data_IF_701228562013
#
_entry.id   IF_701228562013
#
_cell.length_a   1.000
_cell.length_b   1.000
_cell.length_c   1.000
_cell.angle_alpha   90.00
_cell.angle_beta   90.00
_cell.angle_gamma   90.00
#
_symmetry.space_group_name_H-M   'P 1'
#
loop_
_entity.id
_entity.type
_entity.pdbx_description
1 polymer ?
#
# COMPACT_ATOMS: atom_id res chain seq x y z
N UNK A 1 22.72 -87.08 3.66
CA UNK A 1 21.71 -87.80 3.62
C UNK A 1 20.69 -86.60 2.79
N UNK A 2 19.81 -87.29 1.34
CA UNK A 2 18.74 -86.81 0.77
C UNK A 2 18.23 -85.81 0.59
N UNK A 3 18.33 -84.99 -0.62
CA UNK A 3 17.22 -84.67 -1.66
C UNK A 3 17.17 -83.34 -1.14
N UNK A 4 16.44 -82.11 -2.37
CA UNK A 4 15.94 -82.59 -4.03
C UNK A 4 15.55 -80.84 -3.93
N UNK A 5 15.57 -80.38 -5.37
CA UNK A 5 14.45 -79.79 -6.12
C UNK A 5 15.10 -78.16 -5.91
N UNK A 6 15.76 -77.52 -6.89
CA UNK A 6 14.75 -77.09 -8.46
C UNK A 6 13.73 -75.78 -8.24
N UNK A 7 13.88 -74.97 -8.56
CA UNK A 7 13.69 -74.10 -9.75
C UNK A 7 12.95 -72.48 -9.61
N UNK A 8 14.18 -71.95 -10.69
CA UNK A 8 13.91 -70.67 -11.45
C UNK A 8 12.56 -70.13 -11.21
N UNK A 9 12.22 -68.65 -10.60
CA UNK A 9 11.68 -67.48 -11.03
C UNK A 9 12.47 -66.29 -10.98
N UNK A 10 12.25 -65.86 -12.53
CA UNK A 10 12.42 -64.04 -12.79
C UNK A 10 12.93 -63.59 -11.67
N UNK A 11 13.79 -62.27 -12.76
CA UNK A 11 14.34 -61.10 -12.83
C UNK A 11 13.13 -60.06 -12.91
N UNK A 12 12.54 -59.22 -12.19
CA UNK A 12 11.46 -58.53 -12.14
C UNK A 12 12.18 -56.83 -12.17
N UNK A 13 12.78 -56.69 -13.41
CA UNK A 13 13.55 -55.38 -13.93
C UNK A 13 12.39 -54.20 -13.61
N UNK A 14 11.67 -53.60 -12.93
CA UNK A 14 10.92 -52.42 -12.92
C UNK A 14 11.52 -51.50 -13.53
N UNK A 15 11.60 -50.74 -14.67
CA UNK A 15 11.63 -49.38 -15.17
C UNK A 15 10.44 -48.72 -15.10
N UNK A 16 10.14 -48.28 -14.06
CA UNK A 16 9.22 -47.49 -13.97
C UNK A 16 9.81 -46.03 -14.74
N UNK A 17 9.48 -45.89 -16.04
CA UNK A 17 9.49 -44.66 -16.54
C UNK A 17 7.90 -43.87 -16.53
N UNK A 18 7.97 -43.34 -15.82
CA UNK A 18 7.09 -42.08 -15.38
C UNK A 18 7.24 -40.87 -15.82
N UNK A 19 6.18 -40.81 -17.28
CA UNK A 19 6.30 -39.61 -17.94
C UNK A 19 5.87 -38.53 -17.09
N UNK A 20 6.86 -37.63 -16.60
CA UNK A 20 6.16 -36.45 -15.57
C UNK A 20 5.18 -35.67 -16.62
N UNK A 21 4.29 -35.95 -16.44
CA UNK A 21 3.34 -34.77 -17.69
C UNK A 21 3.52 -33.84 -16.30
N UNK A 22 4.34 -32.83 -16.76
CA UNK A 22 4.47 -31.67 -16.31
C UNK A 22 2.85 -30.87 -16.12
N UNK A 23 1.95 -30.63 -15.51
CA UNK A 23 0.59 -29.71 -15.80
C UNK A 23 1.05 -28.55 -15.70
N UNK A 24 1.23 -27.78 -16.60
CA UNK A 24 1.62 -26.48 -16.80
C UNK A 24 0.16 -26.01 -15.89
N UNK A 25 0.49 -25.45 -14.93
CA UNK A 25 -0.69 -24.76 -14.53
C UNK A 25 -0.79 -23.64 -14.88
N UNK A 26 -1.89 -23.72 -15.79
CA UNK A 26 -2.58 -22.43 -16.49
C UNK A 26 -2.86 -21.03 -15.16
N UNK A 27 -1.62 -20.67 -15.08
CA UNK A 27 -2.22 -19.52 -13.97
C UNK A 27 -3.82 -18.97 -14.40
N UNK A 28 -4.80 -19.17 -13.21
CA UNK A 28 -5.61 -18.93 -13.96
C UNK A 28 -6.04 -17.15 -13.51
N UNK A 29 -6.87 -16.83 -14.52
CA UNK A 29 -7.19 -15.74 -14.82
C UNK A 29 -7.04 -14.56 -13.77
N UNK A 30 -5.92 -13.71 -13.36
CA UNK A 30 -6.08 -13.13 -12.27
C UNK A 30 -7.38 -12.02 -11.92
N UNK A 31 -8.00 -12.52 -11.40
CA UNK A 31 -9.45 -11.96 -10.65
C UNK A 31 -9.35 -10.47 -11.58
N UNK A 32 -9.82 -10.09 -12.63
CA UNK A 32 -10.27 -9.09 -13.05
C UNK A 32 -10.59 -8.04 -11.83
N UNK A 33 -10.03 -6.89 -11.46
CA UNK A 33 -10.61 -6.66 -10.25
C UNK A 33 -11.03 -5.18 -10.61
N UNK A 34 -12.36 -5.11 -9.80
CA UNK A 34 -13.34 -4.30 -10.43
C UNK A 34 -12.70 -2.84 -10.37
N UNK A 35 -11.52 -2.18 -9.98
CA UNK A 35 -11.20 -0.73 -10.36
C UNK A 35 -10.26 -0.90 -11.33
N UNK A 36 -8.88 -1.77 -11.58
CA UNK A 36 -7.66 -1.65 -12.48
C UNK A 36 -7.28 -3.32 -12.76
N UNK A 37 -6.85 -3.56 -13.51
CA UNK A 37 -6.29 -4.74 -14.68
C UNK A 37 -4.89 -4.27 -15.03
N UNK A 38 -3.90 -4.92 -14.46
CA UNK A 38 -2.84 -4.88 -15.39
C UNK A 38 -2.48 -6.02 -16.38
N UNK A 39 -2.23 -5.42 -17.72
CA UNK A 39 -2.65 -6.06 -18.72
C UNK A 39 -0.81 -6.78 -19.11
N UNK A 40 -0.01 -6.55 -18.93
CA UNK A 40 1.48 -6.30 -19.14
C UNK A 40 2.59 -6.22 -17.76
N UNK A 41 3.52 -6.73 -17.91
CA UNK A 41 5.12 -6.60 -17.43
C UNK A 41 5.40 -5.53 -17.55
N UNK A 42 5.76 -4.42 -15.77
CA UNK A 42 6.22 -3.42 -15.91
C UNK A 42 7.46 -3.69 -15.36
N UNK A 43 8.49 -2.79 -15.78
CA UNK A 43 9.90 -2.84 -15.29
C UNK A 43 10.50 -1.51 -15.52
N UNK A 44 11.91 -1.27 -14.92
CA UNK A 44 12.32 0.30 -15.35
C UNK A 44 12.41 0.01 -17.17
N UNK A 45 12.41 1.39 -17.07
CA UNK A 45 11.79 2.05 -18.70
C UNK A 45 10.73 2.25 -19.01
N UNK A 46 9.41 1.55 -18.29
CA UNK A 46 8.33 1.34 -18.75
C UNK A 46 7.60 2.58 -18.63
N UNK A 47 6.75 3.78 -19.36
CA UNK A 47 6.09 4.24 -19.04
C UNK A 47 4.53 4.46 -19.57
N UNK A 48 3.47 4.83 -18.60
CA UNK A 48 2.23 4.56 -19.20
C UNK A 48 1.18 4.93 -17.75
N UNK A 49 -0.39 5.14 -18.19
CA UNK A 49 -1.16 5.09 -17.45
C UNK A 49 -0.97 3.70 -16.31
N UNK A 50 -0.55 2.86 -16.55
CA UNK A 50 -0.63 1.24 -15.80
C UNK A 50 0.96 1.65 -14.91
N UNK A 51 1.89 2.27 -15.37
CA UNK A 51 3.01 2.60 -14.36
C UNK A 51 2.54 3.49 -13.00
N UNK A 52 1.30 4.71 -13.50
CA UNK A 52 1.22 5.64 -12.74
C UNK A 52 0.42 4.97 -11.72
N UNK A 53 -0.74 3.71 -11.87
CA UNK A 53 -1.59 3.20 -11.40
C UNK A 53 -0.61 1.87 -10.42
N UNK A 54 0.23 1.66 -10.81
CA UNK A 54 1.22 1.01 -10.27
C UNK A 54 1.93 2.02 -8.98
N UNK A 55 2.51 3.17 -9.15
CA UNK A 55 3.30 4.16 -8.75
C UNK A 55 2.18 4.70 -7.17
N UNK A 56 0.71 4.97 -7.63
CA UNK A 56 -0.40 4.88 -6.46
C UNK A 56 -0.51 3.96 -5.21
N UNK A 57 -0.07 3.09 -6.18
CA UNK A 57 -0.19 1.59 -4.48
C UNK A 57 1.37 1.27 -4.33
N UNK A 58 2.25 1.71 -5.03
CA UNK A 58 3.13 1.55 -4.21
C UNK A 58 3.91 3.11 -3.07
N UNK A 59 2.62 3.96 -3.23
CA UNK A 59 3.15 4.79 -2.35
C UNK A 59 3.40 4.88 -0.89
N UNK A 60 3.15 3.90 -0.50
CA UNK A 60 3.83 3.78 0.40
C UNK A 60 5.17 3.12 1.17
N UNK A 61 5.41 2.98 -0.56
CA UNK A 61 7.19 2.07 -0.14
C UNK A 61 8.37 3.43 -0.25
N UNK A 62 8.02 4.19 -0.58
CA UNK A 62 9.18 5.42 -0.76
C UNK A 62 10.02 5.31 -0.13
N UNK A 63 10.60 4.39 1.16
CA UNK A 63 11.75 4.49 2.28
C UNK A 63 11.50 5.75 2.84
N UNK A 64 12.30 5.98 4.21
CA UNK A 64 12.73 6.95 5.16
C UNK A 64 12.90 8.32 4.49
N UNK A 65 11.57 9.16 4.79
CA UNK A 65 11.93 10.71 4.52
C UNK A 65 12.10 10.90 2.56
N UNK A 66 11.07 9.82 1.79
CA UNK A 66 11.34 9.82 0.82
C UNK A 66 9.91 9.72 0.55
N UNK A 67 9.24 10.14 -1.23
CA UNK A 67 8.07 9.86 -1.44
C UNK A 67 8.58 9.82 -3.01
N UNK A 68 7.57 8.91 -3.47
CA UNK A 68 7.38 8.27 -4.71
C UNK A 68 6.42 8.91 -5.78
N UNK A 69 6.97 9.58 -6.51
CA UNK A 69 6.02 10.56 -7.30
C UNK A 69 5.36 9.28 -8.45
N UNK A 70 3.96 10.14 -8.84
CA UNK A 70 3.34 10.02 -9.59
C UNK A 70 3.31 10.31 -10.98
N UNK A 71 3.97 9.60 -12.03
CA UNK A 71 4.55 10.42 -12.83
C UNK A 71 4.44 9.99 -14.50
N UNK A 72 4.02 8.28 -13.87
CA UNK A 72 3.64 7.68 -15.12
C UNK A 72 4.80 7.05 -15.77
N UNK A 73 6.33 7.21 -15.24
CA UNK A 73 7.85 7.01 -15.65
C UNK A 73 8.40 5.95 -14.65
N UNK A 74 8.44 4.55 -15.41
CA UNK A 74 9.42 3.19 -14.40
C UNK A 74 10.90 4.10 -14.20
N UNK A 75 11.02 4.87 -13.30
CA UNK A 75 12.34 5.37 -12.67
C UNK A 75 12.86 4.04 -11.89
N UNK A 76 14.52 4.25 -11.24
CA UNK A 76 15.11 3.65 -10.32
C UNK A 76 14.14 3.96 -8.74
N UNK A 77 13.35 5.07 -8.58
CA UNK A 77 12.63 5.09 -7.69
C UNK A 77 11.19 4.42 -7.69
N UNK A 78 10.38 3.99 -8.56
CA UNK A 78 9.84 2.71 -8.98
C UNK A 78 10.15 1.82 -8.29
N UNK A 79 11.63 1.59 -9.23
CA UNK A 79 11.91 -0.02 -9.02
C UNK A 79 12.06 -0.15 -7.49
N UNK A 80 12.83 0.76 -6.72
CA UNK A 80 13.33 0.57 -5.45
C UNK A 80 11.89 0.59 -4.55
N UNK A 81 11.20 1.20 -4.71
CA UNK A 81 9.65 0.85 -4.04
C UNK A 81 9.25 0.05 -4.25
N UNK A 82 9.20 -1.04 -5.35
CA UNK A 82 8.51 -1.92 -6.07
C UNK A 82 9.03 -3.12 -5.29
N UNK A 83 10.69 -3.23 -5.02
CA UNK A 83 11.66 -4.08 -4.23
C UNK A 83 11.13 -4.31 -3.02
N UNK A 84 10.49 -3.29 -2.25
CA UNK A 84 10.52 -2.52 -0.58
C UNK A 84 8.60 -3.55 -0.67
N UNK A 85 7.95 -3.25 -1.89
CA UNK A 85 6.72 -3.46 -1.71
C UNK A 85 6.67 -5.21 -1.88
N UNK A 86 7.50 -6.04 -2.47
CA UNK A 86 8.05 -7.27 -3.03
C UNK A 86 8.09 -7.79 -1.45
N UNK A 87 9.55 -7.57 -0.72
CA UNK A 87 10.07 -7.86 -0.15
C UNK A 87 9.10 -7.79 0.88
N UNK A 88 8.26 -6.99 1.61
CA UNK A 88 6.77 -6.61 2.62
C UNK A 88 6.02 -7.94 2.54
N UNK A 89 6.14 -8.17 1.76
CA UNK A 89 4.76 -9.23 1.28
C UNK A 89 5.48 -10.70 0.54
N UNK A 90 6.77 -10.86 1.06
CA UNK A 90 7.34 -12.15 0.67
C UNK A 90 7.45 -12.48 -0.32
N UNK A 91 7.13 -11.68 -1.14
CA UNK A 91 7.42 -12.19 -3.11
C UNK A 91 8.91 -12.25 -3.56
N UNK A 92 9.53 -12.73 -4.16
CA UNK A 92 10.80 -12.26 -4.85
C UNK A 92 11.25 -10.67 -5.38
N UNK A 93 12.29 -9.82 -4.37
CA UNK A 93 12.48 -8.78 -4.88
C UNK A 93 13.29 -8.48 -5.84
N UNK A 94 12.75 -8.79 -7.11
CA UNK A 94 13.40 -8.35 -8.23
C UNK A 94 12.92 -7.31 -9.16
N UNK A 95 11.86 -6.24 -8.27
CA UNK A 95 12.05 -4.67 -9.36
C UNK A 95 11.22 -5.09 -10.27
N UNK A 96 10.69 -6.08 -11.13
CA UNK A 96 9.83 -6.58 -12.41
C UNK A 96 8.39 -6.30 -11.41
N UNK A 97 7.33 -5.65 -11.79
CA UNK A 97 6.16 -6.40 -11.46
C UNK A 97 5.07 -6.82 -12.63
N UNK A 98 5.09 -8.40 -12.66
CA UNK A 98 4.75 -9.55 -12.79
C UNK A 98 3.37 -9.88 -12.22
N UNK A 99 2.92 -11.18 -12.53
CA UNK A 99 1.87 -11.48 -12.01
C UNK A 99 1.91 -11.86 -10.52
N UNK A 100 3.18 -12.47 -10.26
CA UNK A 100 3.02 -12.66 -8.11
C UNK A 100 2.65 -11.33 -7.79
N UNK A 101 3.14 -9.85 -8.23
CA UNK A 101 3.14 -8.62 -8.02
C UNK A 101 1.69 -8.32 -7.74
N UNK A 102 1.23 -8.34 -9.01
CA UNK A 102 -0.37 -8.10 -9.84
C UNK A 102 -1.52 -8.93 -8.30
N UNK A 103 -0.87 -9.85 -8.35
CA UNK A 103 -2.07 -10.62 -7.46
C UNK A 103 -2.07 -10.02 -6.11
N UNK A 104 -0.97 -9.71 -5.37
CA UNK A 104 -0.97 -9.41 -4.29
C UNK A 104 -1.02 -7.93 -4.18
N UNK A 105 -1.65 -7.02 -5.14
CA UNK A 105 -2.02 -5.64 -5.17
C UNK A 105 -3.66 -5.94 -5.12
N UNK A 106 -4.04 -6.85 -6.17
CA UNK A 106 -5.50 -7.26 -6.20
C UNK A 106 -5.73 -7.69 -5.03
N UNK A 107 -5.18 -8.63 -4.20
CA UNK A 107 -5.48 -9.00 -2.72
C UNK A 107 -5.47 -8.17 -1.60
N UNK A 108 -5.03 -6.94 -1.92
CA UNK A 108 -5.03 -5.74 -1.55
C UNK A 108 -6.23 -4.76 -1.67
N UNK A 109 -6.76 -4.56 -2.69
CA UNK A 109 -7.09 -3.27 -3.51
C UNK A 109 -9.32 -3.80 -3.33
N UNK A 110 -9.82 -2.54 -3.17
CA UNK A 110 -11.29 -2.83 -3.51
C UNK A 110 -11.95 -2.59 -4.63
N UNK A 111 -13.20 -2.81 -4.61
CA UNK A 111 -13.80 -2.10 -6.13
C UNK A 111 -13.56 -1.03 -6.62
N UNK A 112 -13.43 -0.05 -5.70
CA UNK A 112 -13.72 1.50 -6.01
C UNK A 112 -11.81 1.84 -6.14
N UNK A 113 -11.38 1.20 -6.07
CA UNK A 113 -9.56 1.38 -5.85
C UNK A 113 -9.07 1.31 -4.69
N UNK A 114 -9.83 1.50 -3.47
CA UNK A 114 -9.14 1.79 -2.39
C UNK A 114 -8.53 0.39 -1.40
N UNK A 115 -7.74 0.59 -0.68
CA UNK A 115 -7.11 -0.28 0.05
C UNK A 115 -8.21 -1.19 0.93
N UNK A 116 -8.21 -2.68 0.88
CA UNK A 116 -8.98 -3.42 1.53
C UNK A 116 -9.21 -2.91 2.97
N UNK A 117 -8.46 -1.85 3.95
CA UNK A 117 -8.98 -1.33 4.70
C UNK A 117 -8.72 -0.28 5.73
N UNK A 118 -9.16 0.30 4.26
CA UNK A 118 -9.36 1.67 4.62
C UNK A 118 -10.32 2.27 3.23
N UNK A 119 -11.21 3.22 3.57
CA UNK A 119 -12.42 3.81 2.92
C UNK A 119 -12.64 4.83 2.36
N UNK A 120 -13.37 5.80 1.29
CA UNK A 120 -13.91 7.09 1.61
C UNK A 120 -14.91 7.39 2.27
N UNK A 121 -15.01 6.52 2.82
CA UNK A 121 -16.33 7.34 3.69
C UNK A 121 -15.41 7.51 4.76
N UNK A 122 -14.70 6.48 5.91
CA UNK A 122 -13.51 6.72 6.84
C UNK A 122 -12.69 8.28 6.61
N UNK A 123 -12.41 8.41 5.27
CA UNK A 123 -11.57 9.36 4.84
C UNK A 123 -12.49 10.61 4.98
N UNK A 124 -13.74 10.95 4.67
CA UNK A 124 -14.52 12.20 4.75
C UNK A 124 -15.61 11.86 5.53
N UNK A 125 -15.61 12.40 6.96
CA UNK A 125 -16.78 12.39 7.73
C UNK A 125 -17.33 13.76 8.03
N UNK A 126 -17.13 14.94 7.09
CA UNK A 126 -16.92 16.06 6.78
C UNK A 126 -18.66 16.23 5.78
N UNK A 127 -18.38 15.55 4.68
CA UNK A 127 -19.55 15.69 4.01
C UNK A 127 -19.51 14.34 2.62
N UNK A 128 -20.45 14.17 2.31
CA UNK A 128 -20.68 12.88 1.38
C UNK A 128 -20.02 13.53 -0.17
N UNK A 129 -19.89 14.73 -0.45
CA UNK A 129 -19.84 15.14 -1.88
C UNK A 129 -18.30 15.61 -2.12
N UNK A 130 -17.19 15.37 -1.14
CA UNK A 130 -15.64 15.32 -0.82
C UNK A 130 -15.68 17.41 -1.75
N UNK A 131 -16.68 18.09 -1.61
CA UNK A 131 -17.46 19.56 -2.96
C UNK A 131 -16.49 20.71 -1.03
N UNK A 132 -16.44 21.57 -1.32
CA UNK A 132 -16.02 23.09 -0.57
C UNK A 132 -14.13 22.44 -0.19
N UNK A 133 -13.61 21.86 -0.48
CA UNK A 133 -12.17 21.93 -0.59
C UNK A 133 -11.28 23.37 -0.99
N UNK A 134 -10.33 22.95 -1.20
CA UNK A 134 -9.23 23.82 -1.80
C UNK A 134 -9.05 23.54 -3.40
N UNK A 135 -9.18 22.25 -3.43
CA UNK A 135 -9.57 21.83 -5.11
C UNK A 135 -10.81 21.13 -5.45
N UNK A 136 -10.44 20.71 -6.74
CA UNK A 136 -11.91 19.82 -7.02
C UNK A 136 -12.06 18.59 -6.40
N UNK A 137 -13.60 18.04 -6.01
CA UNK A 137 -13.93 16.88 -5.50
C UNK A 137 -13.08 15.34 -5.79
N UNK A 138 -13.22 15.82 -7.26
CA UNK A 138 -12.04 14.61 -8.01
C UNK A 138 -10.75 14.60 -7.52
N UNK A 139 -9.62 15.66 -7.50
CA UNK A 139 -8.82 16.12 -7.21
C UNK A 139 -8.72 15.12 -5.38
N UNK A 140 -9.34 16.13 -4.69
CA UNK A 140 -8.89 15.55 -3.14
C UNK A 140 -9.95 14.14 -3.34
N UNK A 141 -10.37 13.33 -3.76
CA UNK A 141 -10.61 11.83 -3.90
C UNK A 141 -9.29 11.08 -4.62
N UNK A 142 -8.70 11.59 -5.44
CA UNK A 142 -7.69 11.28 -6.14
C UNK A 142 -6.54 11.75 -5.03
N UNK A 143 -6.12 12.44 -4.09
CA UNK A 143 -5.13 12.76 -3.06
C UNK A 143 -5.56 11.60 -2.05
N UNK A 144 -6.97 11.99 -1.74
CA UNK A 144 -7.42 10.73 -0.02
C UNK A 144 -6.78 9.07 -0.42
N UNK A 145 -6.90 8.90 -2.04
CA UNK A 145 -6.61 7.48 -2.48
C UNK A 145 -4.81 7.32 -2.35
N UNK A 146 -3.92 8.61 -2.81
CA UNK A 146 -2.74 7.90 -2.12
C UNK A 146 -2.77 8.11 -1.12
N UNK A 147 -3.21 8.82 -0.11
CA UNK A 147 -3.10 8.60 1.62
C UNK A 147 -3.75 7.45 1.74
N UNK A 148 -4.69 6.75 1.43
CA UNK A 148 -5.12 5.47 2.00
C UNK A 148 -3.85 4.08 1.30
N UNK A 149 -3.51 4.57 -0.02
CA UNK A 149 -1.97 3.45 -0.51
C UNK A 149 -1.64 3.58 0.77
N UNK A 150 -0.90 4.88 1.43
CA UNK A 150 0.21 4.65 1.75
C UNK A 150 -0.16 4.25 3.35
N UNK A 151 -1.19 4.56 3.76
CA UNK A 151 -1.78 4.18 5.43
C UNK A 151 -1.90 2.75 5.11
N UNK A 152 -2.22 1.90 4.23
CA UNK A 152 -2.13 0.82 3.90
C UNK A 152 -0.55 -0.15 4.16
N UNK A 153 0.32 0.32 3.71
CA UNK A 153 1.47 -0.09 3.90
C UNK A 153 2.18 0.33 5.27
N UNK A 154 1.48 1.33 5.82
CA UNK A 154 1.74 1.87 7.37
C UNK A 154 1.53 0.60 8.11
N UNK A 155 -0.28 0.23 8.04
CA UNK A 155 -1.03 -0.39 8.61
C UNK A 155 -0.59 -1.79 8.61
N UNK A 156 0.56 -2.47 7.57
CA UNK A 156 1.20 -3.65 7.46
C UNK A 156 2.37 -3.27 8.15
N UNK A 157 2.96 -2.48 7.92
CA UNK A 157 4.81 -2.55 8.68
C UNK A 157 4.41 -2.54 10.26
N UNK A 158 3.43 -2.07 10.89
CA UNK A 158 2.66 -1.64 12.10
C UNK A 158 2.19 -3.57 12.42
N UNK A 159 2.61 -4.38 11.52
CA UNK A 159 2.13 -5.71 12.30
C UNK A 159 0.83 -6.12 11.76
N UNK A 160 -0.17 -5.71 11.00
CA UNK A 160 -1.16 -5.90 10.44
C UNK A 160 -2.77 -5.58 11.43
N UNK A 161 -2.17 -4.59 12.11
CA UNK A 161 -3.01 -3.99 12.63
C UNK A 161 -4.38 -2.66 12.56
N UNK A 162 -4.97 -2.85 12.77
CA UNK A 162 -6.16 -1.66 12.42
C UNK A 162 -5.38 -0.24 12.77
N UNK A 163 -5.25 0.68 11.98
CA UNK A 163 -5.17 2.12 12.23
C UNK A 163 -6.55 3.28 12.23
N UNK A 164 -6.68 3.51 13.38
CA UNK A 164 -8.21 4.54 13.72
C UNK A 164 -7.80 5.81 12.73
N UNK A 165 -8.68 6.24 11.64
CA UNK A 165 -8.40 7.35 10.88
C UNK A 165 -9.71 8.34 11.82
N UNK A 166 -9.37 9.37 12.23
CA UNK A 166 -9.87 10.30 12.99
C UNK A 166 -10.83 11.61 12.26
N UNK A 167 -9.69 11.71 11.28
CA UNK A 167 -10.16 12.80 10.37
C UNK A 167 -9.90 12.44 9.06
N UNK A 168 -10.11 12.69 7.60
CA UNK A 168 -10.08 13.06 6.49
C UNK A 168 -10.28 14.68 5.42
N UNK A 169 -10.20 13.97 4.76
CA UNK A 169 -10.96 15.36 4.24
C UNK A 169 -11.96 16.60 4.71
N UNK A 170 -11.73 17.30 4.54
CA UNK A 170 -12.36 18.46 5.37
C UNK A 170 -12.68 20.20 4.23
N UNK A 171 -13.87 20.19 4.40
CA UNK A 171 -14.22 21.52 3.33
C UNK A 171 -13.67 22.73 4.43
N UNK A 172 -13.69 23.67 3.63
CA UNK A 172 -13.43 24.73 4.66
C UNK A 172 -14.47 25.24 5.66
N UNK A 173 -15.83 25.33 5.56
CA UNK A 173 -16.90 24.65 6.83
C UNK A 173 -16.30 23.98 7.68
N UNK A 174 -16.41 22.87 7.34
CA UNK A 174 -15.24 22.13 8.65
C UNK A 174 -13.96 22.51 8.92
N UNK A 175 -13.20 22.79 8.01
CA UNK A 175 -11.86 23.15 8.95
C UNK A 175 -12.06 24.36 9.98
N UNK A 176 -13.12 25.45 9.35
CA UNK A 176 -12.92 26.64 10.26
C UNK A 176 -13.62 25.95 11.25
N UNK A 177 -14.80 25.56 11.57
CA UNK A 177 -15.59 24.20 12.29
C UNK A 177 -14.81 23.70 13.91
N UNK A 178 -13.27 23.37 13.42
CA UNK A 178 -12.33 22.49 14.22
C UNK A 178 -11.34 23.86 14.82
N UNK A 179 -11.70 25.05 14.06
CA UNK A 179 -10.61 25.95 14.06
C UNK A 179 -8.85 25.49 13.50
N UNK A 180 -9.33 25.06 12.26
CA UNK A 180 -8.01 24.09 11.52
C UNK A 180 -7.57 25.75 10.71
N UNK A 181 -6.19 25.85 10.37
CA UNK A 181 -5.37 26.82 10.04
C UNK A 181 -6.00 26.69 8.38
N UNK A 182 -5.55 27.76 7.95
CA UNK A 182 -6.06 28.22 6.56
C UNK A 182 -5.04 27.52 5.58
N UNK A 183 -4.33 27.40 5.68
CA UNK A 183 -3.07 26.31 4.19
C UNK A 183 -3.30 25.01 4.86
N UNK A 184 -4.30 24.35 6.16
CA UNK A 184 -4.65 22.78 6.22
C UNK A 184 -4.50 22.08 4.83
N UNK A 185 -3.84 20.57 4.91
CA UNK A 185 -3.80 19.73 4.50
C UNK A 185 -4.79 19.12 4.25
N UNK A 186 -5.78 18.67 5.03
CA UNK A 186 -7.24 18.31 4.59
C UNK A 186 -8.08 18.88 3.85
N UNK A 187 -7.90 20.01 3.38
CA UNK A 187 -8.42 20.94 2.37
C UNK A 187 -8.52 20.66 1.01
N UNK A 188 -7.49 19.80 0.83
CA UNK A 188 -6.81 19.14 -0.29
C UNK A 188 -6.94 17.85 -0.54
N UNK A 189 -7.78 16.60 0.77
CA UNK A 189 -8.06 15.47 0.69
C UNK A 189 -6.97 15.18 0.73
N UNK A 190 -5.53 15.30 1.23
CA UNK A 190 -4.07 14.49 1.08
C UNK A 190 -3.62 14.88 2.32
N UNK A 191 -4.01 14.80 3.78
CA UNK A 191 -4.24 14.51 4.67
C UNK A 191 -5.11 13.51 5.77
N UNK A 192 -4.79 12.56 6.80
CA UNK A 192 -5.44 12.39 7.79
C UNK A 192 -4.66 12.43 9.11
N UNK A 193 -6.23 12.61 10.25
CA UNK A 193 -5.69 12.38 11.55
C UNK A 193 -5.90 11.22 12.17
N UNK A 194 -4.87 10.95 12.57
CA UNK A 194 -4.60 8.95 13.39
C UNK A 194 -5.11 9.32 14.97
N UNK A 195 -5.58 8.23 15.48
CA UNK A 195 -6.19 8.42 16.68
C UNK A 195 -5.37 7.30 17.00
N UNK A 196 -5.19 7.06 19.03
CA UNK A 196 -4.95 5.68 19.42
C UNK A 196 -5.20 4.67 19.35
N UNK A 197 -5.00 3.51 19.06
CA UNK A 197 -5.75 2.47 18.84
C UNK A 197 -4.61 1.38 19.64
N UNK A 198 -4.40 0.15 18.72
CA UNK A 198 -3.13 -1.34 19.01
C UNK A 198 -2.08 -0.21 18.82
N UNK A 199 -2.09 0.97 18.36
CA UNK A 199 -0.23 1.74 18.94
C UNK A 199 -0.60 2.92 19.22
N UNK A 200 0.52 2.91 19.60
CA UNK A 200 0.21 4.68 20.41
C UNK A 200 0.74 6.15 19.36
N UNK A 201 0.46 7.45 19.73
CA UNK A 201 0.57 8.29 18.64
C UNK A 201 2.26 8.10 18.10
N UNK A 202 3.25 7.99 19.41
CA UNK A 202 4.23 8.08 19.20
C UNK A 202 5.04 7.17 18.17
N UNK A 203 4.07 5.70 18.05
CA UNK A 203 4.33 4.67 17.19
C UNK A 203 3.72 5.33 15.98
N UNK A 204 3.09 5.49 15.45
CA UNK A 204 2.17 6.00 14.54
C UNK A 204 3.11 7.04 13.77
N UNK A 205 3.55 7.98 14.53
CA UNK A 205 4.96 9.04 13.81
C UNK A 205 6.00 8.48 13.55
N UNK A 206 6.19 7.74 14.07
CA UNK A 206 8.04 7.04 14.03
C UNK A 206 7.41 6.49 12.65
N UNK A 207 7.09 5.86 12.35
CA UNK A 207 6.73 4.74 10.86
C UNK A 207 6.27 4.94 10.07
N UNK A 208 5.19 6.30 10.22
CA UNK A 208 4.78 7.36 9.13
C UNK A 208 5.77 7.88 8.02
N UNK A 209 7.42 8.25 8.99
CA UNK A 209 8.34 8.35 8.32
C UNK A 209 9.17 7.75 7.22
N UNK A 210 8.79 6.50 7.07
CA UNK A 210 9.08 5.42 6.22
C UNK A 210 8.25 5.35 4.77
N UNK A 211 6.71 6.19 5.15
CA UNK A 211 5.90 5.54 4.04
C UNK A 211 5.39 6.73 3.13
N UNK A 212 6.21 8.04 3.06
CA UNK A 212 6.04 8.87 2.02
C UNK A 212 5.15 10.07 2.99
N UNK A 213 5.07 10.36 3.84
CA UNK A 213 4.71 11.49 4.77
C UNK A 213 5.37 12.37 5.13
N UNK A 214 5.07 13.53 4.03
CA UNK A 214 6.07 14.61 4.48
C UNK A 214 5.52 15.52 5.59
N UNK A 215 4.51 15.64 5.89
CA UNK A 215 4.05 16.35 7.14
C UNK A 215 3.56 15.20 8.07
N UNK A 216 4.12 15.46 9.42
CA UNK A 216 3.95 15.01 10.30
C UNK A 216 3.95 15.66 11.82
N UNK A 217 2.70 15.68 12.37
CA UNK A 217 2.88 16.19 13.46
C UNK A 217 1.77 15.55 14.55
N UNK A 218 2.40 15.55 15.41
CA UNK A 218 2.15 14.32 16.97
C UNK A 218 2.53 14.68 18.30
N UNK A 219 2.56 13.83 19.08
CA UNK A 219 2.85 14.51 20.62
C UNK A 219 3.77 15.35 20.67
N UNK A 220 3.41 16.33 21.29
CA UNK A 220 4.34 18.14 22.19
C UNK A 220 4.30 18.69 20.54
N UNK A 221 3.77 18.89 19.42
CA UNK A 221 3.55 19.23 19.07
C UNK A 221 2.18 20.22 18.95
N UNK A 222 1.76 22.04 19.31
CA UNK A 222 0.99 22.32 19.53
C UNK A 222 -0.42 21.81 19.23
N UNK A 223 -1.20 21.65 19.72
CA UNK A 223 -2.70 21.71 19.01
C UNK A 223 -3.26 19.38 18.76
N UNK A 224 -1.60 19.00 18.51
CA UNK A 224 -1.23 17.29 18.16
C UNK A 224 -0.95 16.40 19.14
N UNK A 225 -1.91 16.66 20.49
CA UNK A 225 -1.07 15.82 21.50
C UNK A 225 -2.03 14.77 21.47
N UNK A 226 -3.14 14.55 21.28
CA UNK A 226 -4.16 13.79 20.59
C UNK A 226 -4.54 12.46 19.48
N UNK A 227 -3.96 13.32 18.56
CA UNK A 227 -3.49 12.78 17.37
C UNK A 227 -2.23 12.83 16.65
N UNK A 228 -2.18 11.56 15.34
CA UNK A 228 -0.65 11.93 14.24
C UNK A 228 -1.42 12.77 13.12
N UNK A 229 -0.88 13.83 13.32
CA UNK A 229 -1.62 14.10 11.69
C UNK A 229 -0.42 13.93 10.25
N UNK A 230 -1.06 13.41 9.41
CA UNK A 230 -0.12 12.97 8.67
C UNK A 230 -0.63 13.60 7.16
N UNK A 231 0.41 14.06 6.33
CA UNK A 231 0.09 14.71 4.97
C UNK A 231 1.16 14.28 3.73
N UNK A 232 0.61 15.09 2.76
CA UNK A 232 1.39 15.22 1.57
C UNK A 232 1.10 16.66 1.51
N UNK A 233 2.81 17.40 0.97
CA UNK A 233 3.11 18.44 1.27
C UNK A 233 5.00 18.22 0.38
N UNK A 234 4.98 19.84 -0.10
CA UNK A 234 6.14 19.59 -1.11
C UNK A 234 7.68 19.84 -0.41
N UNK A 235 7.54 20.07 0.90
CA UNK A 235 8.87 20.20 1.89
C UNK A 235 8.22 19.40 3.12
N UNK A 236 9.34 18.33 3.17
CA UNK A 236 9.31 17.56 4.67
C UNK A 236 9.33 18.91 5.80
N UNK A 237 8.44 18.47 6.83
CA UNK A 237 8.04 18.97 8.09
C UNK A 237 7.36 17.95 9.10
N UNK A 238 8.22 17.77 9.74
CA UNK A 238 7.91 16.53 10.87
C UNK A 238 8.01 17.03 12.35
N UNK A 239 7.12 17.30 13.48
CA UNK A 239 7.19 17.44 14.75
C UNK A 239 6.42 16.63 15.90
N UNK A 240 6.92 16.31 16.45
CA UNK A 240 6.37 15.28 17.66
C UNK A 240 7.26 14.87 18.61
N UNK A 241 7.93 16.56 19.46
CA UNK A 241 8.86 16.49 20.27
C UNK A 241 8.69 15.20 21.28
N UNK A 242 7.97 15.37 21.70
CA UNK A 242 7.27 14.45 23.16
C UNK A 242 7.29 12.98 22.55
N UNK A 243 7.84 11.95 20.91
CA UNK A 243 8.14 10.97 20.30
C UNK A 243 9.64 11.27 19.90
N UNK A 244 10.04 11.99 20.04
CA UNK A 244 11.51 12.25 19.74
C UNK A 244 11.64 12.34 18.10
N UNK A 245 10.68 13.52 17.42
CA UNK A 245 10.71 13.66 16.41
C UNK A 245 10.99 15.41 16.21
#
# INVERSE_FOLDING_TARGET
MFRRIARLVAAFVMILSGAFAGAVATAGTAHADGCYTWTRTLAQGTSGADVTQLQIRLGGYAGYGAVLAVDGSFGPATEAALKRFQSAYGLTADGVAGAGTYNKLYALQDDDCTPVHFSYSELNDCNSTWSGGAVSATTAKANALRTMWKLEALRHALGDQPITVTSGFRSYACNEAVGGASNSRHLYGDAADLGAGPHSLCTLAKQARYHGFRGILGPGYPGHNDHTHLDHRDSQYWSAPTCGI
#
